data_IF_290843350988
#
_entry.id   IF_290843350988
#
_cell.length_a   1.000
_cell.length_b   1.000
_cell.length_c   1.000
_cell.angle_alpha   90.00
_cell.angle_beta   90.00
_cell.angle_gamma   90.00
#
_symmetry.space_group_name_H-M   'P 1'
#
loop_
_entity.id
_entity.type
_entity.pdbx_description
1 polymer ?
#
# COMPACT_ATOMS: atom_id res chain seq x y z
N UNK A 1 -9.81 -28.78 4.84
CA UNK A 1 -9.91 -27.72 4.43
C UNK A 1 -11.07 -27.35 3.20
N UNK A 2 -11.94 -27.47 3.09
CA UNK A 2 -13.28 -27.22 2.11
C UNK A 2 -12.49 -26.49 0.57
N UNK A 3 -12.71 -26.87 -0.46
CA UNK A 3 -12.18 -26.18 -1.64
C UNK A 3 -12.45 -24.48 -1.47
N UNK A 4 -13.29 -24.16 -1.45
CA UNK A 4 -14.14 -22.90 -1.09
C UNK A 4 -13.28 -22.08 -0.39
N UNK A 5 -12.91 -22.49 0.78
CA UNK A 5 -12.06 -21.83 1.46
C UNK A 5 -10.82 -21.34 0.99
N UNK A 6 -10.03 -22.08 0.44
CA UNK A 6 -9.12 -21.64 -0.02
C UNK A 6 -9.19 -20.64 -1.11
N UNK A 7 -9.98 -20.47 -2.24
CA UNK A 7 -10.45 -19.61 -2.95
C UNK A 7 -10.78 -18.26 -2.72
N UNK A 8 -11.30 -18.45 -1.23
CA UNK A 8 -11.83 -17.39 -0.65
C UNK A 8 -10.44 -15.74 -0.11
N UNK A 9 -9.94 -16.93 0.64
CA UNK A 9 -8.83 -16.51 0.98
C UNK A 9 -7.73 -16.02 -0.10
N UNK A 10 -7.67 -16.69 -1.23
CA UNK A 10 -7.51 -16.61 -2.40
C UNK A 10 -7.61 -14.81 -3.02
N UNK A 11 -8.78 -14.61 -3.03
CA UNK A 11 -9.91 -13.52 -4.11
C UNK A 11 -9.52 -12.01 -2.73
N UNK A 12 -9.43 -12.70 -1.66
CA UNK A 12 -9.24 -11.36 -0.29
C UNK A 12 -7.49 -11.30 -0.32
N UNK A 13 -6.81 -11.74 -0.26
CA UNK A 13 -5.37 -11.71 -0.54
C UNK A 13 -4.96 -10.72 -1.84
N UNK A 14 -5.74 -11.52 -3.18
CA UNK A 14 -5.20 -10.94 -4.49
C UNK A 14 -5.91 -9.27 -4.61
N UNK A 15 -7.37 -9.21 -3.63
CA UNK A 15 -7.36 -7.86 -3.31
C UNK A 15 -6.80 -6.86 -2.58
N UNK A 16 -6.38 -6.82 -1.98
CA UNK A 16 -5.22 -6.68 -1.02
C UNK A 16 -3.81 -6.21 -1.83
N UNK A 17 -3.53 -6.98 -2.25
CA UNK A 17 -2.16 -6.49 -3.63
C UNK A 17 -2.91 -5.74 -4.48
N UNK A 18 -4.20 -5.89 -4.93
CA UNK A 18 -4.40 -5.05 -6.04
C UNK A 18 -4.27 -3.33 -5.68
N UNK A 19 -5.73 -3.93 -4.44
CA UNK A 19 -5.28 -2.53 -3.86
C UNK A 19 -4.28 -1.55 -3.37
N UNK A 20 -3.26 -2.20 -2.62
CA UNK A 20 -1.59 -1.33 -2.65
C UNK A 20 -1.16 -1.04 -4.05
N UNK A 21 -1.01 -2.04 -4.76
CA UNK A 21 -0.40 -1.87 -6.31
C UNK A 21 -0.96 -0.63 -6.76
N UNK A 22 -2.36 -0.62 -6.81
CA UNK A 22 -3.25 0.39 -7.34
C UNK A 22 -2.44 2.12 -6.44
N UNK A 23 -2.44 2.13 -5.37
CA UNK A 23 -1.92 3.60 -4.93
C UNK A 23 -0.87 3.86 -5.55
N UNK A 24 0.31 2.25 -5.46
CA UNK A 24 1.62 2.99 -5.64
C UNK A 24 1.65 3.39 -7.15
N UNK A 25 0.99 2.61 -8.00
CA UNK A 25 0.89 3.04 -9.52
C UNK A 25 0.53 4.02 -9.69
N UNK A 26 -0.97 4.72 -9.18
CA UNK A 26 -1.26 6.03 -9.59
C UNK A 26 -0.64 7.39 -9.23
N UNK A 27 0.50 7.19 -8.38
CA UNK A 27 1.47 8.24 -8.36
C UNK A 27 1.80 8.98 -9.52
N UNK A 28 2.65 8.10 -10.39
CA UNK A 28 3.21 8.61 -11.48
C UNK A 28 2.30 9.38 -12.60
N UNK A 29 1.21 9.01 -12.78
CA UNK A 29 0.20 9.41 -14.14
C UNK A 29 0.16 11.21 -13.10
N UNK A 30 0.15 11.15 -12.14
CA UNK A 30 -0.32 12.57 -11.17
C UNK A 30 0.63 13.73 -10.97
N UNK A 31 1.87 13.43 -11.19
CA UNK A 31 3.18 14.16 -11.22
C UNK A 31 2.68 15.14 -12.30
N UNK A 32 2.23 15.31 -13.42
CA UNK A 32 2.14 16.43 -13.70
C UNK A 32 0.93 17.63 -13.04
N UNK A 33 -0.31 16.60 -12.44
CA UNK A 33 -1.15 16.98 -11.60
C UNK A 33 -1.12 18.18 -10.71
N UNK A 34 -0.07 17.45 -9.92
CA UNK A 34 0.54 17.79 -8.99
C UNK A 34 1.58 19.24 -9.16
N UNK A 35 2.02 19.10 -10.33
CA UNK A 35 3.27 20.29 -10.54
C UNK A 35 2.25 21.33 -11.22
N UNK A 36 0.96 20.98 -11.81
CA UNK A 36 -0.25 21.95 -12.09
C UNK A 36 -0.87 22.65 -11.32
N UNK A 37 -1.52 21.77 -10.16
CA UNK A 37 -2.27 22.35 -9.53
C UNK A 37 -1.57 22.90 -8.08
N UNK A 38 -0.69 22.18 -7.87
CA UNK A 38 0.08 22.75 -6.52
C UNK A 38 1.42 23.80 -6.43
N UNK A 39 1.66 23.80 -7.92
CA UNK A 39 2.95 25.17 -8.45
C UNK A 39 4.37 23.99 -7.97
N UNK A 40 4.08 22.84 -8.09
CA UNK A 40 5.13 21.94 -7.20
C UNK A 40 6.20 21.60 -8.91
N UNK A 41 7.41 21.48 -7.88
CA UNK A 41 8.84 21.27 -9.58
C UNK A 41 8.54 19.78 -8.89
N UNK A 42 8.93 19.44 -10.30
CA UNK A 42 9.14 17.44 -11.09
C UNK A 42 9.97 17.18 -9.27
N UNK A 43 11.38 17.70 -9.31
CA UNK A 43 11.77 17.60 -8.35
C UNK A 43 11.48 17.29 -7.20
N UNK A 44 10.48 18.15 -6.60
CA UNK A 44 9.93 18.30 -5.26
C UNK A 44 9.00 16.92 -5.39
N UNK A 45 8.08 16.93 -6.52
CA UNK A 45 7.60 15.73 -6.52
C UNK A 45 8.07 14.54 -6.46
N UNK A 46 8.97 14.43 -6.73
CA UNK A 46 10.20 13.03 -6.90
C UNK A 46 10.90 12.74 -5.34
N UNK A 47 10.66 13.88 -4.40
CA UNK A 47 11.40 14.05 -3.17
C UNK A 47 9.92 13.27 -2.44
N UNK A 48 8.99 13.65 -2.66
CA UNK A 48 7.61 13.55 -2.03
C UNK A 48 7.55 12.27 -2.24
N UNK A 49 7.85 11.06 -3.27
CA UNK A 49 7.75 10.06 -3.63
C UNK A 49 9.03 9.00 -3.03
N UNK A 50 10.45 9.89 -2.71
CA UNK A 50 11.30 9.28 -1.96
C UNK A 50 10.85 9.18 -0.49
N UNK A 51 10.27 10.29 -0.02
CA UNK A 51 10.28 10.17 1.59
C UNK A 51 8.72 9.60 1.52
N UNK A 52 7.68 8.76 0.84
CA UNK A 52 6.88 7.90 0.74
C UNK A 52 7.40 6.36 0.98
N UNK A 53 8.61 6.30 -0.16
CA UNK A 53 9.79 4.81 0.32
C UNK A 53 10.34 4.72 1.44
N UNK A 54 10.94 5.82 1.80
CA UNK A 54 11.59 5.58 3.04
C UNK A 54 10.50 5.30 4.44
N UNK A 55 9.55 5.86 4.79
CA UNK A 55 8.39 5.77 5.60
C UNK A 55 8.10 4.77 5.70
N UNK A 56 7.21 4.25 4.29
CA UNK A 56 6.87 2.71 3.92
C UNK A 56 7.97 1.35 4.47
N UNK A 57 9.75 2.02 3.83
CA UNK A 57 10.46 0.68 4.85
C UNK A 57 10.54 0.90 5.85
N UNK A 58 10.25 1.91 6.60
CA UNK A 58 10.33 2.21 8.00
C UNK A 58 9.37 1.38 9.18
N UNK A 59 7.96 1.51 8.09
CA UNK A 59 6.76 0.77 8.26
C UNK A 59 6.85 -0.82 8.39
N UNK A 60 7.40 -0.88 7.89
CA UNK A 60 7.89 -2.49 7.57
C UNK A 60 8.27 -3.61 8.64
N UNK A 61 9.21 -3.05 9.80
CA UNK A 61 9.05 -4.02 10.47
C UNK A 61 8.36 -3.46 11.77
N UNK A 62 7.43 -2.40 12.01
CA UNK A 62 6.16 -2.50 13.04
C UNK A 62 5.33 -3.47 12.59
N UNK A 63 4.89 -3.19 11.26
CA UNK A 63 4.21 -4.02 10.66
C UNK A 63 3.84 -5.59 10.85
N UNK A 64 5.21 -5.61 10.68
CA UNK A 64 5.94 -7.34 10.59
C UNK A 64 5.42 -7.47 12.21
N UNK A 65 6.34 -7.46 12.55
CA UNK A 65 5.93 -7.09 13.92
C UNK A 65 4.47 -7.50 14.40
N UNK A 66 4.05 -6.70 14.32
CA UNK A 66 2.53 -6.77 14.54
C UNK A 66 1.60 -7.99 13.46
N UNK A 67 1.90 -8.42 12.95
CA UNK A 67 1.45 -9.37 12.09
C UNK A 67 1.34 -11.09 12.11
N UNK A 68 3.34 -11.16 13.07
CA UNK A 68 3.53 -11.84 13.64
C UNK A 68 3.14 -12.34 15.24
N UNK A 69 2.25 -10.82 15.71
CA UNK A 69 2.05 -11.35 17.10
C UNK A 69 0.34 -11.08 16.44
N UNK A 70 -0.17 -10.85 16.08
CA UNK A 70 -1.53 -10.42 15.90
C UNK A 70 -2.56 -11.51 14.94
N UNK A 71 -1.69 -12.01 13.94
CA UNK A 71 -1.95 -12.75 12.62
C UNK A 71 -2.30 -12.39 11.54
N UNK A 72 -1.57 -12.42 10.57
CA UNK A 72 -1.72 -11.94 8.94
C UNK A 72 -3.05 -12.03 8.69
N UNK A 73 -4.13 -12.34 8.87
CA UNK A 73 -5.51 -12.12 9.00
C UNK A 73 -5.75 -11.02 9.36
N UNK A 74 -5.97 -10.58 10.21
CA UNK A 74 -6.26 -9.84 11.28
C UNK A 74 -5.04 -8.62 10.85
N UNK A 75 -4.04 -7.98 10.46
CA UNK A 75 -3.00 -7.35 10.12
C UNK A 75 -3.80 -7.21 8.64
N UNK A 76 -4.07 -7.88 7.87
CA UNK A 76 -4.26 -8.12 6.38
C UNK A 76 -5.65 -6.76 6.34
N UNK A 77 -6.76 -7.39 7.13
CA UNK A 77 -8.26 -6.51 6.85
C UNK A 77 -7.87 -5.34 7.10
N UNK A 78 -7.11 -4.92 8.71
CA UNK A 78 -6.60 -3.65 9.11
C UNK A 78 -6.29 -3.14 7.81
N UNK A 79 -5.01 -3.35 7.13
CA UNK A 79 -4.47 -2.67 5.91
C UNK A 79 -4.97 -2.43 5.01
N UNK A 80 -6.11 -3.40 4.73
CA UNK A 80 -7.19 -2.78 3.68
C UNK A 80 -8.08 -2.25 3.89
N UNK A 81 -8.65 -1.46 5.12
CA UNK A 81 -9.81 -0.90 5.71
C UNK A 81 -9.21 0.71 6.08
N UNK A 82 -7.96 0.48 6.05
CA UNK A 82 -7.61 2.01 6.36
C UNK A 82 -6.83 3.28 5.29
N UNK A 83 -7.03 1.91 4.60
CA UNK A 83 -6.26 2.34 2.50
C UNK A 83 -7.40 2.09 1.96
#
# INVERSE_FOLDING_TARGET
MTSAYRWAILAVAMAAFIQTHLHRMAFAPLIPTFVDDLGLTYAATGTIQTAYFWTYTAAQIPIGILADRWGSRRVMLASMAVL
#
